data_IF_532826883437
#
_entry.id   IF_532826883437
#
_cell.length_a   1.000
_cell.length_b   1.000
_cell.length_c   1.000
_cell.angle_alpha   90.00
_cell.angle_beta   90.00
_cell.angle_gamma   90.00
#
_symmetry.space_group_name_H-M   'P 1'
#
loop_
_entity.id
_entity.type
_entity.pdbx_description
1 polymer ?
#
# COMPACT_ATOMS: atom_id res chain seq x y z
N UNK A 1 -8.13 1.89 -8.57
CA UNK A 1 -7.45 1.17 -7.10
C UNK A 1 -6.71 1.33 -6.58
N UNK A 2 -6.42 0.78 -5.15
CA UNK A 2 -5.23 1.34 -3.86
C UNK A 2 -4.96 0.17 -3.95
N UNK A 3 -3.70 -0.34 -4.18
CA UNK A 3 -3.01 -1.66 -2.57
C UNK A 3 -2.19 -0.52 -1.66
N UNK A 4 -3.05 -1.29 -0.21
CA UNK A 4 -1.90 -0.82 0.61
C UNK A 4 -0.60 -1.66 1.13
N UNK A 5 0.05 -1.10 1.72
CA UNK A 5 1.31 -1.72 2.56
C UNK A 5 0.60 -3.03 3.52
N UNK A 6 -0.53 -3.06 3.81
CA UNK A 6 -0.46 -4.12 4.66
C UNK A 6 -1.05 -5.35 3.76
N UNK A 7 -1.18 -5.32 2.42
CA UNK A 7 -1.57 -6.09 1.37
C UNK A 7 -3.21 -6.00 1.21
N UNK A 8 -3.86 -5.19 1.73
CA UNK A 8 -5.42 -4.75 1.39
C UNK A 8 -5.65 -3.61 0.41
N UNK A 9 -6.19 -4.75 -0.94
CA UNK A 9 -6.91 -3.60 -1.84
C UNK A 9 -8.40 -2.88 -2.12
N UNK A 10 -8.34 -1.70 -1.71
CA UNK A 10 -8.86 -1.06 -1.84
C UNK A 10 -9.90 -0.46 -3.62
N UNK A 11 -10.85 -0.75 -3.76
CA UNK A 11 -11.07 -0.08 -5.11
C UNK A 11 -12.86 0.92 -4.77
N UNK A 12 -12.59 2.14 -5.24
CA UNK A 12 -13.52 3.24 -5.37
C UNK A 12 -13.17 4.23 -5.96
N UNK A 13 -14.07 5.45 -5.68
CA UNK A 13 -14.01 6.51 -6.33
C UNK A 13 -13.28 7.45 -5.41
N UNK A 14 -11.80 8.23 -6.49
CA UNK A 14 -11.47 9.29 -5.82
C UNK A 14 -12.15 10.45 -5.71
N UNK A 15 -11.78 10.68 -4.15
CA UNK A 15 -13.17 12.41 -4.49
C UNK A 15 -11.18 13.58 -3.99
N UNK A 16 -10.87 13.21 -3.11
CA UNK A 16 -9.58 14.45 -3.17
C UNK A 16 -8.81 13.42 -2.87
N UNK A 17 -7.60 14.47 -2.72
CA UNK A 17 -6.05 13.82 -2.23
C UNK A 17 -5.73 15.28 -1.83
N UNK A 18 -4.57 15.16 -0.58
CA UNK A 18 -3.51 15.88 -0.23
C UNK A 18 -2.13 15.84 -1.05
N UNK A 19 -1.66 17.06 -0.96
CA UNK A 19 -0.17 16.90 -1.37
C UNK A 19 0.64 17.44 -0.21
N UNK A 20 0.02 17.37 1.00
CA UNK A 20 0.97 17.34 2.37
C UNK A 20 2.46 17.31 2.19
N UNK A 21 3.46 17.88 1.88
CA UNK A 21 4.78 17.83 1.27
C UNK A 21 5.37 18.80 0.20
N UNK A 22 4.55 19.42 -0.12
CA UNK A 22 5.16 20.73 -1.34
C UNK A 22 5.73 21.79 -0.13
N UNK A 23 7.16 21.23 -0.20
CA UNK A 23 8.01 22.57 0.43
C UNK A 23 8.59 23.65 -0.96
N UNK A 24 7.60 24.39 -1.12
CA UNK A 24 8.65 25.45 -2.20
C UNK A 24 9.29 25.74 -0.75
N UNK A 25 10.85 25.83 -0.97
CA UNK A 25 11.25 26.42 -0.27
C UNK A 25 11.02 27.67 -0.60
N UNK A 26 10.62 28.98 0.19
CA UNK A 26 10.14 30.34 -0.26
C UNK A 26 11.71 30.80 -0.45
N UNK A 27 12.06 31.16 -1.69
CA UNK A 27 13.22 31.95 -1.94
C UNK A 27 12.27 33.01 -1.39
N UNK A 28 12.86 33.29 -0.29
CA UNK A 28 12.55 34.78 0.04
C UNK A 28 14.11 35.04 -0.49
N UNK A 29 14.21 36.43 -1.54
CA UNK A 29 15.33 37.25 -1.41
C UNK A 29 15.64 38.31 -0.25
N UNK A 30 16.45 37.57 0.19
CA UNK A 30 17.20 38.35 1.16
C UNK A 30 17.88 39.55 0.59
N UNK A 31 17.01 40.68 -0.12
CA UNK A 31 17.86 41.37 -0.61
C UNK A 31 18.22 42.49 0.05
N UNK A 32 18.29 42.88 1.01
CA UNK A 32 17.76 44.02 1.68
C UNK A 32 18.99 44.02 3.27
N UNK A 33 18.81 43.16 3.71
CA UNK A 33 20.05 43.03 5.21
C UNK A 33 21.00 42.55 4.85
N UNK A 34 22.13 42.78 4.91
CA UNK A 34 23.75 42.13 5.15
C UNK A 34 24.60 43.26 4.26
N UNK A 35 25.82 44.22 4.95
CA UNK A 35 26.92 44.53 4.82
C UNK A 35 27.64 43.55 4.49
N UNK A 36 28.62 43.80 3.16
CA UNK A 36 29.83 42.88 2.97
C UNK A 36 30.25 42.54 4.51
N UNK A 37 30.69 41.44 4.51
CA UNK A 37 31.76 40.56 5.27
C UNK A 37 31.72 39.27 5.95
N UNK A 38 31.64 38.10 5.34
CA UNK A 38 31.57 36.84 5.73
C UNK A 38 30.60 36.39 6.28
N UNK A 39 29.71 36.12 5.21
CA UNK A 39 28.63 35.31 5.86
C UNK A 39 28.74 34.11 6.00
N UNK A 40 28.92 33.32 6.95
CA UNK A 40 28.53 31.49 6.92
C UNK A 40 27.08 31.37 7.25
N UNK A 41 26.59 31.37 5.89
CA UNK A 41 24.80 30.78 5.97
C UNK A 41 24.84 29.93 7.06
N UNK A 42 24.34 29.50 7.91
CA UNK A 42 23.45 29.06 8.76
C UNK A 42 22.08 28.65 8.34
N UNK A 43 22.23 27.76 7.49
CA UNK A 43 20.36 27.03 6.89
C UNK A 43 20.63 26.46 8.30
N UNK A 44 19.62 26.64 9.10
CA UNK A 44 19.02 24.91 10.02
C UNK A 44 18.54 24.17 9.38
N UNK A 45 19.18 23.20 8.77
CA UNK A 45 18.22 22.28 8.20
C UNK A 45 16.90 21.84 9.15
N UNK A 46 15.69 21.97 8.93
CA UNK A 46 14.56 22.01 9.21
C UNK A 46 14.24 20.42 8.62
N UNK A 47 13.79 19.27 9.85
CA UNK A 47 13.34 18.32 8.93
C UNK A 47 12.60 18.14 8.06
N UNK A 48 12.94 16.91 7.59
CA UNK A 48 12.14 17.21 6.26
C UNK A 48 10.97 16.59 6.78
N UNK A 49 9.67 17.52 6.61
CA UNK A 49 8.01 16.69 6.80
C UNK A 49 7.76 15.64 6.11
N UNK A 50 7.34 14.46 6.45
CA UNK A 50 6.87 13.18 6.23
C UNK A 50 5.97 14.07 4.58
N UNK A 51 6.49 13.14 3.54
CA UNK A 51 5.79 13.61 2.43
C UNK A 51 4.89 12.37 1.17
N UNK A 52 3.72 12.84 2.59
CA UNK A 52 2.54 11.37 2.25
C UNK A 52 1.57 12.07 2.50
N UNK A 53 1.02 11.62 1.21
CA UNK A 53 -0.09 11.80 0.27
C UNK A 53 -1.32 11.29 0.66
N UNK A 54 -2.44 12.55 1.84
CA UNK A 54 -4.33 11.72 2.33
C UNK A 54 -4.70 11.69 0.74
N UNK A 55 -5.63 10.58 0.79
CA UNK A 55 -6.56 9.83 -0.32
C UNK A 55 -7.84 10.11 0.74
N UNK A 56 -8.96 10.46 0.03
CA UNK A 56 -10.26 10.28 0.41
C UNK A 56 -11.35 9.75 -1.10
N UNK A 57 -11.54 8.25 -0.41
CA UNK A 57 -12.49 7.07 -1.28
C UNK A 57 -13.71 7.47 -0.82
N UNK A 58 -14.77 7.69 -1.65
CA UNK A 58 -16.27 7.06 -1.58
C UNK A 58 -16.71 5.98 -2.35
N UNK A 59 -17.33 5.30 -1.87
CA UNK A 59 -17.91 4.11 -2.28
C UNK A 59 -16.90 3.07 -2.22
N UNK A 60 -16.25 2.85 -1.49
CA UNK A 60 -14.71 1.80 -1.23
C UNK A 60 -15.23 0.49 -1.19
N UNK A 61 -14.41 -0.29 -2.00
CA UNK A 61 -15.10 -2.20 -2.05
C UNK A 61 -13.37 -2.59 -1.58
N UNK A 62 -13.66 -3.36 -0.46
CA UNK A 62 -12.07 -4.33 0.00
C UNK A 62 -12.45 -5.44 -0.95
N UNK A 63 -11.31 -5.97 -1.85
CA UNK A 63 -11.56 -7.44 -2.10
C UNK A 63 -11.09 -8.04 -1.69
N UNK A 64 -11.08 -9.13 -1.17
CA UNK A 64 -10.16 -9.98 -1.06
C UNK A 64 -9.89 -11.20 -1.84
N UNK A 65 -8.66 -12.05 -2.17
CA UNK A 65 -8.23 -12.83 -2.82
C UNK A 65 -8.03 -13.98 -1.88
N UNK A 66 -8.50 -14.77 -2.30
CA UNK A 66 -7.64 -16.36 -1.96
C UNK A 66 -7.67 -17.24 -2.98
N UNK A 67 -6.83 -18.54 -2.64
CA UNK A 67 -5.91 -19.21 -3.90
C UNK A 67 -7.05 -20.65 -3.56
N UNK A 68 -7.11 -21.52 -4.66
CA UNK A 68 -7.87 -22.57 -4.60
C UNK A 68 -7.05 -23.60 -3.99
N UNK A 69 -7.55 -24.49 -3.04
CA UNK A 69 -6.79 -25.42 -2.83
C UNK A 69 -6.41 -26.41 -3.84
N UNK A 70 -7.26 -26.53 -4.74
CA UNK A 70 -7.55 -27.72 -5.73
C UNK A 70 -7.33 -27.07 -7.18
N UNK A 71 -5.93 -25.59 -7.03
CA UNK A 71 -5.93 -25.18 -8.38
C UNK A 71 -4.94 -26.08 -9.54
N UNK A 72 -4.95 -27.36 -8.87
CA UNK A 72 -4.29 -28.13 -10.05
C UNK A 72 -5.46 -29.54 -10.47
N UNK A 73 -6.46 -28.81 -10.23
CA UNK A 73 -7.60 -30.18 -10.94
C UNK A 73 -8.00 -28.93 -12.63
N UNK A 74 -8.27 -29.77 -13.30
CA UNK A 74 -8.88 -29.37 -14.60
C UNK A 74 -9.86 -29.11 -14.69
N UNK A 75 -10.20 -27.35 -14.58
CA UNK A 75 -11.53 -26.92 -14.58
C UNK A 75 -11.81 -26.06 -13.73
N UNK A 76 -10.77 -26.50 -12.44
CA UNK A 76 -11.42 -25.93 -10.96
C UNK A 76 -10.52 -23.96 -11.11
N UNK A 77 -11.57 -23.57 -10.44
CA UNK A 77 -11.33 -21.63 -10.66
C UNK A 77 -9.67 -21.85 -9.86
N UNK A 78 -9.12 -21.28 -10.16
CA UNK A 78 -7.52 -20.53 -9.71
C UNK A 78 -7.81 -19.81 -8.29
N UNK A 79 -8.75 -19.76 -7.54
CA UNK A 79 -8.90 -18.95 -6.34
C UNK A 79 -10.28 -18.66 -6.41
N UNK A 80 -10.54 -17.99 -5.30
CA UNK A 80 -11.87 -17.35 -5.18
C UNK A 80 -11.87 -15.32 -4.57
N UNK A 81 -12.66 -15.10 -5.06
CA UNK A 81 -12.61 -13.65 -4.64
C UNK A 81 -13.45 -13.33 -4.14
N UNK A 82 -13.90 -12.14 -2.76
CA UNK A 82 -15.30 -12.13 -2.19
C UNK A 82 -15.05 -9.72 -1.80
N UNK A 83 -16.33 -9.75 -1.97
CA UNK A 83 -16.55 -7.79 -2.27
C UNK A 83 -16.88 -7.73 -0.90
N UNK A 84 -16.43 -6.59 -0.06
CA UNK A 84 -16.99 -6.27 0.71
C UNK A 84 -17.08 -4.71 0.58
N UNK A 85 -18.49 -4.47 0.30
CA UNK A 85 -18.58 -2.36 0.46
C UNK A 85 -18.44 -1.72 1.55
N UNK A 86 -17.95 -0.60 1.63
CA UNK A 86 -17.85 0.28 2.82
C UNK A 86 -18.26 1.46 1.76
N UNK A 87 -17.88 2.60 2.84
CA UNK A 87 -18.41 3.94 2.80
C UNK A 87 -17.61 5.08 2.46
N UNK A 88 -16.88 5.59 3.10
CA UNK A 88 -16.32 6.51 2.57
C UNK A 88 -14.70 6.05 3.38
N UNK A 89 -13.33 6.15 2.97
CA UNK A 89 -12.57 5.74 3.77
C UNK A 89 -11.24 7.45 3.65
N UNK A 90 -10.41 6.98 5.00
CA UNK A 90 -9.58 8.67 4.74
C UNK A 90 -8.30 7.18 4.86
N UNK A 91 -7.79 7.70 3.41
CA UNK A 91 -6.35 6.44 3.56
C UNK A 91 -5.23 7.46 3.86
N UNK A 92 -4.34 7.02 4.73
CA UNK A 92 -3.02 7.99 4.98
C UNK A 92 -1.65 7.78 3.68
N UNK A 93 -1.39 8.69 3.37
CA UNK A 93 -0.23 8.33 2.45
C UNK A 93 1.28 7.52 2.63
N UNK A 94 1.12 7.08 4.11
CA UNK A 94 2.31 6.05 4.19
C UNK A 94 2.10 4.86 4.18
N UNK A 95 0.52 4.70 4.00
CA UNK A 95 -0.16 3.39 3.95
C UNK A 95 -0.09 2.64 2.23
N UNK A 96 -0.23 3.65 1.46
CA UNK A 96 -0.37 3.39 -0.03
C UNK A 96 0.79 2.75 -0.60
N UNK A 97 0.93 1.42 -1.22
CA UNK A 97 1.89 1.53 -2.41
C UNK A 97 1.84 1.83 -3.77
N UNK A 98 0.71 1.41 -3.75
CA UNK A 98 0.34 1.87 -5.49
C UNK A 98 -1.07 2.34 -5.73
N UNK A 99 -1.14 2.79 -6.23
CA UNK A 99 -2.86 3.60 -7.01
C UNK A 99 -2.76 3.68 -8.61
N UNK A 100 -3.83 3.35 -8.90
CA UNK A 100 -4.01 3.84 -10.52
C UNK A 100 -5.68 3.54 -10.90
N UNK A 101 -6.26 4.09 -12.37
CA UNK A 101 -7.20 3.97 -12.47
C UNK A 101 -7.92 2.75 -12.86
N UNK A 102 -8.98 2.67 -12.67
CA UNK A 102 -9.66 1.12 -12.95
C UNK A 102 -10.57 1.41 -14.08
N UNK A 103 -10.41 0.48 -15.26
CA UNK A 103 -11.70 0.57 -15.89
C UNK A 103 -13.06 0.11 -15.90
N UNK A 104 -14.36 0.74 -15.87
CA UNK A 104 -15.13 0.15 -14.46
C UNK A 104 -16.14 -1.14 -15.72
N UNK A 105 -15.84 -0.87 -16.92
CA UNK A 105 -16.68 -1.94 -18.01
C UNK A 105 -15.83 -2.94 -17.70
N UNK A 106 -14.67 -3.07 -17.83
CA UNK A 106 -13.58 -4.23 -17.61
C UNK A 106 -13.27 -4.47 -16.14
N UNK A 107 -12.95 -4.30 -15.30
CA UNK A 107 -12.75 -4.62 -13.46
C UNK A 107 -13.83 -4.81 -13.51
N UNK A 108 -15.50 -4.87 -13.33
CA UNK A 108 -16.46 -5.53 -12.68
C UNK A 108 -16.24 -6.52 -12.81
N UNK A 109 -15.63 -7.69 -13.93
CA UNK A 109 -16.18 -8.75 -14.46
C UNK A 109 -14.32 -9.73 -13.48
N UNK A 110 -15.33 -10.46 -13.53
CA UNK A 110 -14.10 -11.53 -12.01
C UNK A 110 -12.92 -11.65 -12.82
N UNK A 111 -11.55 -11.51 -12.30
CA UNK A 111 -10.36 -12.06 -12.67
C UNK A 111 -10.10 -13.35 -13.64
N UNK A 112 -9.99 -13.97 -14.87
CA UNK A 112 -9.24 -14.82 -15.14
C UNK A 112 -9.09 -15.60 -14.25
N UNK A 113 -9.93 -16.75 -14.46
CA UNK A 113 -9.79 -17.94 -13.36
C UNK A 113 -10.09 -17.90 -11.57
N UNK A 114 -10.74 -16.78 -11.49
CA UNK A 114 -11.83 -16.56 -9.90
C UNK A 114 -13.05 -16.46 -9.82
N UNK A 115 -13.19 -17.32 -9.11
CA UNK A 115 -14.76 -17.48 -8.87
C UNK A 115 -15.25 -16.92 -7.20
N UNK A 116 -16.61 -15.86 -7.60
CA UNK A 116 -16.94 -14.82 -6.45
C UNK A 116 -17.53 -16.35 -4.82
N UNK A 117 -16.95 -16.09 -3.84
CA UNK A 117 -16.97 -17.26 -2.91
C UNK A 117 -17.78 -16.31 -1.70
N UNK A 118 -18.30 -17.29 -0.67
CA UNK A 118 -18.74 -16.56 0.62
C UNK A 118 -17.39 -15.78 1.57
N UNK A 119 -17.82 -14.14 2.06
CA UNK A 119 -16.54 -13.63 2.96
C UNK A 119 -16.19 -14.63 3.75
N UNK A 120 -16.74 -15.06 4.32
CA UNK A 120 -16.32 -16.07 5.60
C UNK A 120 -15.06 -17.25 5.18
N UNK A 121 -15.53 -17.39 4.05
CA UNK A 121 -14.69 -18.79 3.88
C UNK A 121 -13.15 -18.27 3.00
N UNK A 122 -13.38 -16.62 2.12
CA UNK A 122 -12.42 -16.40 1.57
C UNK A 122 -11.59 -15.94 2.46
N UNK A 123 -11.82 -15.11 3.32
CA UNK A 123 -11.05 -14.46 4.59
C UNK A 123 -9.92 -15.92 4.99
N UNK A 124 -10.83 -16.51 5.55
CA UNK A 124 -10.03 -17.87 6.23
C UNK A 124 -9.40 -18.32 5.70
N UNK A 125 -9.51 -18.36 4.18
CA UNK A 125 -8.02 -19.00 3.04
C UNK A 125 -7.45 -18.26 3.18
N UNK A 126 -7.98 -16.72 2.93
CA UNK A 126 -6.32 -15.81 2.69
C UNK A 126 -5.66 -15.81 4.25
N UNK A 127 -6.53 -15.59 5.36
CA UNK A 127 -5.81 -15.85 6.59
C UNK A 127 -4.39 -16.88 6.71
N UNK A 128 -5.19 -17.79 6.44
CA UNK A 128 -4.74 -19.15 6.64
C UNK A 128 -3.19 -19.26 5.94
N UNK A 129 -3.41 -18.67 4.30
CA UNK A 129 -2.25 -18.35 3.29
C UNK A 129 -1.19 -17.40 3.78
N UNK A 130 -1.88 -16.04 4.29
CA UNK A 130 -1.11 -15.10 4.79
C UNK A 130 -0.37 -15.58 6.20
N UNK A 131 -0.81 -16.61 7.40
CA UNK A 131 -0.16 -17.03 7.89
C UNK A 131 0.96 -18.13 7.92
N UNK A 132 1.01 -18.72 7.25
CA UNK A 132 1.61 -19.72 5.92
C UNK A 132 2.57 -19.28 5.58
N UNK A 133 2.74 -17.80 4.59
CA UNK A 133 3.66 -17.42 3.99
C UNK A 133 4.58 -16.55 5.39
N UNK A 134 3.91 -15.99 6.29
CA UNK A 134 4.76 -15.18 7.15
C UNK A 134 5.70 -16.29 7.98
N UNK A 135 5.23 -17.58 8.64
CA UNK A 135 6.05 -18.84 9.13
C UNK A 135 7.04 -19.01 7.88
N UNK A 136 6.79 -19.44 6.71
CA UNK A 136 7.57 -19.45 6.31
C UNK A 136 8.83 -18.69 5.81
N UNK A 137 8.11 -17.18 5.78
CA UNK A 137 9.19 -16.06 5.41
C UNK A 137 10.43 -16.30 6.74
N UNK A 138 9.57 -16.26 7.48
CA UNK A 138 10.92 -16.54 9.13
C UNK A 138 11.39 -17.47 9.06
N UNK A 139 11.08 -18.27 8.60
CA UNK A 139 11.65 -19.76 8.29
C UNK A 139 12.98 -19.57 7.27
N UNK A 140 12.89 -18.71 6.07
CA UNK A 140 13.67 -18.29 5.45
C UNK A 140 14.70 -17.71 6.21
N UNK A 141 14.29 -16.58 6.60
CA UNK A 141 15.27 -15.37 7.41
C UNK A 141 16.15 -15.73 8.18
N UNK A 142 15.46 -16.68 9.41
CA UNK A 142 16.27 -17.42 10.19
C UNK A 142 17.36 -18.03 9.58
N UNK A 143 17.62 -18.86 8.40
CA UNK A 143 18.17 -19.76 7.63
C UNK A 143 19.67 -19.02 7.05
N UNK A 144 18.59 -17.85 6.22
CA UNK A 144 19.63 -16.78 5.83
C UNK A 144 20.57 -16.20 6.76
N UNK A 145 20.07 -15.77 8.19
CA UNK A 145 21.16 -15.75 8.91
C UNK A 145 21.69 -15.92 9.39
N UNK A 146 21.91 -17.72 9.67
CA UNK A 146 23.20 -18.36 9.83
C UNK A 146 24.12 -18.65 8.59
N UNK A 147 23.72 -17.69 7.34
CA UNK A 147 24.68 -18.07 6.40
C UNK A 147 25.32 -16.50 6.71
N UNK A 148 25.17 -15.50 7.31
CA UNK A 148 26.02 -14.11 7.14
C UNK A 148 24.81 -13.07 6.33
N UNK A 149 23.63 -13.47 5.91
CA UNK A 149 23.02 -12.41 5.25
C UNK A 149 22.24 -12.10 6.33
N UNK A 150 22.41 -10.82 6.32
CA UNK A 150 21.63 -9.49 7.46
C UNK A 150 20.34 -9.28 6.33
N UNK A 151 19.26 -9.51 6.67
CA UNK A 151 17.89 -9.25 6.07
C UNK A 151 17.67 -8.28 6.11
N UNK A 152 17.61 -6.96 5.36
CA UNK A 152 16.75 -5.80 5.33
C UNK A 152 15.54 -6.20 5.81
N UNK A 153 15.47 -6.03 6.93
CA UNK A 153 13.74 -7.08 7.57
C UNK A 153 13.17 -5.62 7.78
N UNK A 154 11.98 -5.03 7.29
CA UNK A 154 10.70 -4.54 8.01
C UNK A 154 10.74 -2.73 8.20
N UNK A 155 11.44 -2.21 7.74
CA UNK A 155 11.33 -0.92 7.86
C UNK A 155 10.38 -0.31 6.59
N UNK A 156 9.10 -1.09 6.31
CA UNK A 156 8.64 -0.79 4.77
C UNK A 156 7.14 -1.30 5.12
N UNK A 157 6.67 -1.93 5.98
CA UNK A 157 5.51 -3.21 5.88
C UNK A 157 4.89 -2.81 7.33
N UNK A 158 5.55 -2.30 8.15
CA UNK A 158 5.08 -2.49 9.59
C UNK A 158 5.27 -0.82 10.24
N UNK A 159 4.31 -0.03 9.95
CA UNK A 159 3.60 1.07 11.11
C UNK A 159 2.52 1.38 10.93
#
# INVERSE_FOLDING_TARGET
MIALRDGRKLIGVLRSWDQFGVYEPRREKLSNWIPRGHIREVFSPMPPLPRTTNLVLQSTIERFFASSPDSSAPGAPRGYYADVTHGIFLVRGENVLLLGEIDLDKDDEAPPGYERGELDFVKKLAEEKKAADRAREKARLKKLATLGFEGEGLGDMVL
#
